data_IF_786628011081
#
_entry.id   IF_786628011081
#
_cell.length_a   1.000
_cell.length_b   1.000
_cell.length_c   1.000
_cell.angle_alpha   90.00
_cell.angle_beta   90.00
_cell.angle_gamma   90.00
#
_symmetry.space_group_name_H-M   'P 1'
#
loop_
_entity.id
_entity.type
_entity.pdbx_description
1 polymer ?
#
# COMPACT_ATOMS: atom_id res chain seq x y z
N UNK A 1 8.53 -20.91 -4.66
CA UNK A 1 9.75 -20.42 -4.45
C UNK A 1 10.42 -21.67 -3.90
N UNK A 2 10.32 -21.42 -2.03
CA UNK A 2 11.48 -21.45 -1.07
C UNK A 2 11.28 -23.53 -0.44
N UNK A 3 9.87 -24.09 -1.26
CA UNK A 3 9.63 -25.34 -1.01
C UNK A 3 10.57 -26.21 -2.22
N UNK A 4 10.24 -25.45 -3.23
CA UNK A 4 10.72 -25.96 -4.67
C UNK A 4 12.22 -25.83 -4.65
N UNK A 5 12.84 -24.91 -4.30
CA UNK A 5 14.28 -24.49 -4.16
C UNK A 5 14.98 -25.94 -2.83
N UNK A 6 14.30 -26.20 -1.74
CA UNK A 6 14.84 -27.04 -1.28
C UNK A 6 14.24 -28.10 -1.52
N UNK A 7 13.40 -28.78 -2.13
CA UNK A 7 13.21 -30.17 -3.06
C UNK A 7 13.99 -30.02 -3.91
N UNK A 8 14.51 -29.48 -4.64
CA UNK A 8 15.75 -29.57 -5.65
C UNK A 8 17.30 -29.73 -5.06
N UNK A 9 17.51 -29.23 -3.90
CA UNK A 9 18.66 -29.26 -3.43
C UNK A 9 17.96 -30.80 -2.81
N UNK A 10 17.37 -31.29 -2.62
CA UNK A 10 17.38 -32.44 -1.58
C UNK A 10 17.20 -33.60 -2.69
N UNK A 11 17.04 -33.50 -3.80
CA UNK A 11 17.24 -34.94 -5.18
C UNK A 11 18.33 -34.63 -5.72
N UNK A 12 19.06 -33.76 -6.03
CA UNK A 12 19.78 -33.37 -6.86
C UNK A 12 21.22 -33.17 -6.34
N UNK A 13 21.44 -32.90 -5.48
CA UNK A 13 22.27 -32.74 -4.19
C UNK A 13 23.07 -31.50 -4.55
N UNK A 14 23.03 -30.71 -5.72
CA UNK A 14 23.93 -30.17 -6.77
C UNK A 14 23.29 -28.33 -6.41
N UNK A 15 24.63 -27.22 -6.67
CA UNK A 15 24.63 -25.86 -5.77
C UNK A 15 24.04 -25.12 -6.97
N UNK A 16 23.86 -25.85 -8.66
CA UNK A 16 23.52 -25.58 -9.65
C UNK A 16 22.84 -24.43 -9.55
N UNK A 17 22.79 -22.91 -8.95
CA UNK A 17 21.88 -21.44 -9.79
C UNK A 17 20.48 -22.07 -10.85
N UNK A 18 21.01 -22.66 -11.68
CA UNK A 18 19.84 -23.47 -12.69
C UNK A 18 18.54 -24.16 -12.06
N UNK A 19 19.38 -24.96 -11.46
CA UNK A 19 18.82 -26.58 -10.75
C UNK A 19 17.89 -25.84 -9.62
N UNK A 20 18.14 -25.08 -8.92
CA UNK A 20 17.56 -23.96 -7.74
C UNK A 20 16.54 -23.37 -8.18
N UNK A 21 16.90 -22.29 -9.28
CA UNK A 21 15.64 -21.85 -10.16
C UNK A 21 15.07 -22.24 -10.61
N UNK A 22 15.07 -23.55 -11.38
CA UNK A 22 13.85 -24.77 -12.08
C UNK A 22 12.82 -24.93 -10.78
N UNK A 23 13.49 -25.46 -9.61
CA UNK A 23 12.90 -25.98 -8.65
C UNK A 23 11.83 -24.96 -8.12
N UNK A 24 12.34 -24.16 -7.93
CA UNK A 24 11.45 -22.27 -7.45
C UNK A 24 10.62 -22.17 -8.23
N UNK A 25 10.90 -21.84 -9.86
CA UNK A 25 9.89 -21.69 -10.92
C UNK A 25 8.74 -23.01 -10.73
N UNK A 26 9.13 -24.49 -10.51
CA UNK A 26 8.46 -25.43 -10.91
C UNK A 26 7.27 -25.15 -9.22
N UNK A 27 7.85 -24.85 -8.00
CA UNK A 27 6.82 -25.17 -7.00
C UNK A 27 6.05 -23.53 -6.61
N UNK A 28 6.75 -22.64 -7.69
CA UNK A 28 5.48 -21.50 -8.04
C UNK A 28 4.44 -21.79 -9.07
N UNK A 29 4.33 -22.13 -10.25
CA UNK A 29 3.44 -22.51 -11.05
C UNK A 29 2.64 -23.43 -10.15
N UNK A 30 2.99 -24.95 -9.55
CA UNK A 30 2.36 -25.07 -8.45
C UNK A 30 1.65 -23.94 -7.38
N UNK A 31 2.13 -23.34 -6.41
CA UNK A 31 1.53 -22.26 -5.94
C UNK A 31 0.19 -21.51 -6.29
N UNK A 32 0.80 -21.18 -7.50
CA UNK A 32 -0.38 -20.68 -8.28
C UNK A 32 -1.10 -21.48 -8.91
N UNK A 33 -1.38 -22.24 -9.42
CA UNK A 33 -2.23 -23.58 -9.80
C UNK A 33 -3.52 -23.72 -8.18
N UNK A 34 -2.69 -23.94 -7.16
CA UNK A 34 -3.64 -24.33 -5.71
C UNK A 34 -4.26 -23.02 -5.54
N UNK A 35 -3.49 -22.03 -5.41
CA UNK A 35 -4.04 -20.63 -5.34
C UNK A 35 -5.76 -20.30 -6.51
N UNK A 36 -5.66 -20.54 -7.28
CA UNK A 36 -6.89 -20.73 -8.61
C UNK A 36 -7.43 -21.69 -8.12
N UNK A 37 -6.83 -22.79 -7.71
CA UNK A 37 -7.75 -24.34 -7.56
C UNK A 37 -8.77 -23.56 -6.38
N UNK A 38 -8.21 -22.75 -5.37
CA UNK A 38 -8.97 -22.44 -3.90
C UNK A 38 -9.66 -21.61 -4.58
N UNK A 39 -9.60 -19.92 -5.25
CA UNK A 39 -10.33 -19.42 -5.18
C UNK A 39 -11.84 -19.67 -6.48
N UNK A 40 -11.54 -20.60 -7.26
CA UNK A 40 -12.62 -21.01 -7.89
C UNK A 40 -13.55 -22.35 -7.69
N UNK A 41 -13.07 -22.82 -6.54
CA UNK A 41 -13.88 -23.95 -5.63
C UNK A 41 -14.17 -23.18 -4.40
N UNK A 42 -13.99 -22.59 -3.86
CA UNK A 42 -14.43 -21.69 -2.70
C UNK A 42 -14.61 -20.60 -2.39
N UNK A 43 -15.46 -19.64 -1.64
CA UNK A 43 -16.05 -17.76 -1.59
C UNK A 43 -14.83 -17.21 -0.95
N UNK A 44 -13.57 -17.49 -1.32
CA UNK A 44 -12.43 -16.83 -0.75
C UNK A 44 -12.18 -16.34 -1.69
N UNK A 45 -12.03 -14.64 -1.28
CA UNK A 45 -11.11 -13.56 -2.23
C UNK A 45 -9.69 -14.05 -2.02
N UNK A 46 -9.31 -13.73 -3.66
CA UNK A 46 -7.95 -14.12 -4.10
C UNK A 46 -6.62 -13.75 -3.29
N UNK A 47 -6.80 -12.52 -2.64
CA UNK A 47 -5.94 -12.17 -1.78
C UNK A 47 -5.70 -12.84 -0.34
N UNK A 48 -6.72 -12.91 -0.09
CA UNK A 48 -6.63 -14.27 1.12
C UNK A 48 -6.17 -15.75 0.80
N UNK A 49 -6.70 -16.40 -0.48
CA UNK A 49 -6.07 -17.13 -0.69
C UNK A 49 -4.74 -17.71 -0.88
N UNK A 50 -4.38 -16.03 -1.66
CA UNK A 50 -2.62 -16.07 -1.98
C UNK A 50 -2.60 -16.14 -0.44
N UNK A 51 -2.96 -15.13 0.55
CA UNK A 51 -1.87 -15.72 2.12
C UNK A 51 -2.21 -16.88 2.46
N UNK A 52 -3.06 -17.42 2.27
CA UNK A 52 -2.93 -18.74 3.00
C UNK A 52 -1.98 -19.69 2.01
N UNK A 53 -1.45 -19.62 1.03
CA UNK A 53 -0.63 -20.61 0.05
C UNK A 53 0.16 -20.31 -0.07
N UNK A 54 0.68 -19.06 0.41
CA UNK A 54 1.76 -18.48 0.85
C UNK A 54 2.66 -19.17 2.09
N UNK A 55 1.90 -19.11 2.98
CA UNK A 55 2.20 -19.11 4.11
C UNK A 55 2.20 -20.55 4.56
N UNK A 56 1.26 -21.31 4.24
CA UNK A 56 1.37 -23.11 3.74
C UNK A 56 2.64 -23.43 3.41
N UNK A 57 2.80 -23.05 2.02
CA UNK A 57 4.16 -23.32 1.03
C UNK A 57 5.50 -23.02 1.78
N UNK A 58 5.39 -21.52 2.47
CA UNK A 58 6.46 -21.30 2.82
C UNK A 58 7.01 -21.94 4.30
N UNK A 59 5.67 -21.85 5.15
CA UNK A 59 6.34 -22.77 6.67
C UNK A 59 6.84 -24.43 6.16
N UNK A 60 6.14 -24.99 5.11
CA UNK A 60 6.61 -26.44 4.64
C UNK A 60 7.92 -26.25 4.38
N UNK A 61 8.50 -25.24 3.53
CA UNK A 61 9.64 -24.96 2.90
C UNK A 61 10.87 -24.72 3.75
N UNK A 62 10.02 -23.98 4.66
CA UNK A 62 11.18 -23.91 6.23
C UNK A 62 11.90 -25.14 6.99
N UNK A 63 10.26 -26.18 7.03
CA UNK A 63 10.49 -27.40 7.67
C UNK A 63 11.52 -28.11 7.12
N UNK A 64 11.61 -27.92 5.68
CA UNK A 64 12.43 -28.75 4.53
C UNK A 64 13.81 -28.53 4.89
N UNK A 65 14.09 -27.25 4.58
CA UNK A 65 15.42 -26.46 5.27
C UNK A 65 16.07 -26.67 6.48
N UNK A 66 14.93 -26.65 7.54
CA UNK A 66 15.90 -26.92 8.91
C UNK A 66 15.92 -28.74 8.46
N UNK A 67 15.45 -29.34 8.10
CA UNK A 67 15.37 -30.95 8.03
C UNK A 67 16.88 -31.31 6.99
N UNK A 68 17.15 -30.30 5.97
CA UNK A 68 18.11 -30.34 5.25
C UNK A 68 19.60 -29.90 6.25
N UNK A 69 19.09 -28.61 6.89
CA UNK A 69 20.56 -27.83 7.48
C UNK A 69 20.67 -29.04 8.60
N UNK A 70 20.27 -29.59 9.46
CA UNK A 70 20.67 -30.73 10.81
C UNK A 70 21.43 -31.76 10.15
N UNK A 71 21.59 -31.97 8.66
CA UNK A 71 22.42 -33.19 7.90
C UNK A 71 23.81 -32.92 8.01
N UNK A 72 25.35 -33.22 8.19
CA UNK A 72 26.11 -32.90 8.37
C UNK A 72 26.75 -32.59 7.12
N UNK A 73 26.60 -32.99 6.13
CA UNK A 73 27.00 -32.93 4.72
C UNK A 73 26.05 -31.11 4.15
N UNK A 74 25.33 -30.88 5.07
CA UNK A 74 24.44 -29.95 4.81
C UNK A 74 25.00 -27.91 5.10
N UNK A 75 25.96 -28.08 6.27
CA UNK A 75 26.79 -26.49 6.46
C UNK A 75 26.72 -25.73 5.60
N UNK A 76 27.28 -26.43 3.97
CA UNK A 76 27.72 -25.81 3.18
C UNK A 76 26.25 -25.17 2.08
N UNK A 77 25.21 -25.59 2.19
CA UNK A 77 24.36 -25.32 0.87
C UNK A 77 23.86 -23.90 0.95
N UNK A 78 24.31 -22.76 1.64
CA UNK A 78 24.00 -21.75 1.70
C UNK A 78 22.66 -20.63 1.77
N UNK A 79 21.74 -22.00 1.44
CA UNK A 79 20.34 -21.36 1.90
C UNK A 79 19.77 -20.38 2.72
N UNK A 80 20.07 -20.27 3.54
CA UNK A 80 19.73 -19.33 4.28
C UNK A 80 20.03 -18.06 3.69
N UNK A 81 21.63 -17.91 3.25
CA UNK A 81 22.04 -16.62 2.57
C UNK A 81 20.79 -16.36 1.55
N UNK A 82 20.35 -17.49 0.58
CA UNK A 82 20.07 -17.00 -0.73
C UNK A 82 18.22 -16.29 0.04
N UNK A 83 17.90 -17.08 1.08
CA UNK A 83 16.33 -16.89 1.33
C UNK A 83 16.33 -15.64 2.20
N UNK A 84 17.42 -15.44 2.88
CA UNK A 84 17.36 -13.76 3.60
C UNK A 84 18.42 -12.78 3.39
N UNK A 85 19.00 -13.15 1.95
CA UNK A 85 20.07 -12.03 1.60
C UNK A 85 21.26 -11.83 2.13
N UNK A 86 22.58 -11.75 1.73
CA UNK A 86 23.24 -11.31 2.42
C UNK A 86 23.88 -9.84 1.72
N UNK A 87 23.86 -8.80 1.66
CA UNK A 87 24.37 -7.30 0.98
C UNK A 87 26.12 -7.58 1.37
N UNK A 88 26.17 -8.09 2.51
CA UNK A 88 28.02 -8.26 3.15
C UNK A 88 29.04 -9.25 2.26
N UNK A 89 28.05 -10.04 1.47
CA UNK A 89 28.67 -11.71 0.43
C UNK A 89 28.64 -10.89 -0.93
N UNK A 90 28.33 -9.61 -1.00
CA UNK A 90 28.30 -8.82 -2.51
C UNK A 90 29.70 -8.60 -2.90
N UNK A 91 30.59 -8.78 -4.12
CA UNK A 91 31.43 -8.59 -4.77
C UNK A 91 31.32 -7.10 -5.30
N UNK A 92 32.34 -6.06 -5.72
CA UNK A 92 32.28 -5.53 -6.19
C UNK A 92 31.68 -5.74 -7.64
N UNK A 93 32.56 -6.31 -8.57
CA UNK A 93 32.13 -7.01 -9.93
C UNK A 93 30.51 -7.84 -9.69
N UNK A 94 30.00 -8.11 -8.63
CA UNK A 94 28.69 -8.31 -9.06
C UNK A 94 27.35 -6.44 -9.07
N UNK A 95 28.03 -5.48 -8.08
CA UNK A 95 27.36 -4.40 -7.92
C UNK A 95 27.96 -3.83 -9.20
N UNK A 96 29.02 -4.11 -10.19
CA UNK A 96 28.80 -3.21 -11.19
C UNK A 96 27.94 -3.80 -12.50
N UNK A 97 27.70 -5.43 -11.99
CA UNK A 97 26.87 -6.19 -13.25
C UNK A 97 25.33 -5.74 -12.50
N UNK A 98 25.22 -5.60 -11.52
CA UNK A 98 24.09 -5.24 -11.09
C UNK A 98 23.00 -3.84 -11.89
N UNK A 99 24.57 -2.86 -11.72
CA UNK A 99 24.28 -1.33 -12.09
C UNK A 99 24.19 -1.36 -13.54
N UNK A 100 25.13 -2.19 -14.46
CA UNK A 100 24.64 -2.42 -15.61
C UNK A 100 23.19 -3.15 -16.17
N UNK A 101 23.09 -4.02 -15.38
CA UNK A 101 21.84 -4.74 -15.95
C UNK A 101 20.48 -3.95 -15.30
N UNK A 102 20.62 -3.17 -14.09
CA UNK A 102 19.59 -2.46 -13.83
C UNK A 102 19.18 -1.44 -14.31
N UNK A 103 20.74 -0.60 -14.76
CA UNK A 103 20.85 0.71 -15.92
C UNK A 103 19.52 0.29 -16.67
N UNK A 104 20.29 -0.59 -17.84
CA UNK A 104 19.93 -1.00 -19.04
C UNK A 104 18.12 -1.39 -18.70
N UNK A 105 17.86 -2.01 -17.48
CA UNK A 105 16.37 -1.73 -17.22
C UNK A 105 15.52 -0.35 -16.99
N UNK A 106 15.97 0.01 -16.49
CA UNK A 106 15.89 1.69 -16.26
C UNK A 106 15.77 2.55 -17.27
N UNK A 107 16.70 2.11 -18.19
CA UNK A 107 16.79 3.52 -19.39
C UNK A 107 15.32 2.52 -20.57
N UNK A 108 15.23 1.65 -20.73
CA UNK A 108 14.15 0.89 -21.56
C UNK A 108 12.86 1.22 -20.77
N UNK A 109 12.82 0.91 -19.22
CA UNK A 109 11.52 1.43 -18.89
C UNK A 109 11.14 2.76 -19.04
N UNK A 110 12.41 3.80 -18.94
CA UNK A 110 12.14 5.38 -19.59
C UNK A 110 11.97 5.44 -20.86
N UNK A 111 12.37 4.76 -21.86
CA UNK A 111 11.95 5.25 -23.55
C UNK A 111 10.58 4.81 -23.62
N UNK A 112 9.85 3.70 -22.91
CA UNK A 112 8.52 2.53 -23.13
C UNK A 112 7.51 3.10 -22.30
N UNK A 113 7.98 4.63 -21.24
CA UNK A 113 7.17 5.04 -20.36
C UNK A 113 5.40 5.00 -20.74
N UNK A 114 6.02 5.75 -21.85
CA UNK A 114 3.96 5.96 -22.28
C UNK A 114 3.27 4.91 -22.49
N UNK A 115 3.65 3.57 -23.42
CA UNK A 115 3.40 2.67 -23.59
C UNK A 115 3.00 1.86 -22.45
N UNK A 116 3.79 1.74 -21.28
CA UNK A 116 3.53 1.14 -20.05
C UNK A 116 2.30 1.77 -19.29
N UNK A 117 2.41 3.00 -19.48
CA UNK A 117 1.19 3.91 -18.89
C UNK A 117 0.27 3.59 -19.58
N UNK A 118 -0.05 3.29 -20.68
CA UNK A 118 -1.17 2.98 -21.82
C UNK A 118 -1.60 1.72 -20.99
N UNK A 119 -0.42 0.56 -20.98
CA UNK A 119 -0.77 -0.94 -20.85
C UNK A 119 -1.51 -1.14 -19.33
N UNK A 120 -1.26 0.25 -18.28
CA UNK A 120 -1.38 0.08 -17.28
C UNK A 120 -3.00 0.32 -16.98
N UNK A 121 -3.02 1.58 -17.84
CA UNK A 121 -4.54 2.30 -17.61
C UNK A 121 -5.82 1.60 -18.55
N UNK A 122 -5.71 1.59 -19.78
CA UNK A 122 -6.26 0.47 -20.60
C UNK A 122 -5.50 0.04 -22.03
N UNK A 123 -5.55 -1.02 -21.63
CA UNK A 123 -4.94 -1.93 -22.95
C UNK A 123 -5.62 -1.59 -24.05
N UNK A 124 -6.83 -1.87 -24.22
CA UNK A 124 -7.79 -1.47 -25.21
C UNK A 124 -7.69 -0.65 -26.01
N UNK A 125 -7.98 0.22 -25.47
CA UNK A 125 -7.27 1.74 -26.02
C UNK A 125 -5.98 1.67 -26.75
N UNK A 126 -4.75 1.29 -25.97
CA UNK A 126 -3.43 1.25 -26.18
C UNK A 126 -3.62 -0.11 -27.80
N UNK A 127 -4.57 -1.13 -27.90
CA UNK A 127 -4.48 -1.82 -29.09
C UNK A 127 -5.33 -1.08 -30.29
N UNK A 128 -6.25 -0.28 -29.99
CA UNK A 128 -6.50 0.85 -31.08
C UNK A 128 -6.18 1.80 -31.61
N UNK A 129 -4.83 2.21 -30.88
CA UNK A 129 -3.94 3.02 -31.13
C UNK A 129 -2.78 2.20 -32.37
N UNK A 130 -2.79 1.11 -32.09
CA UNK A 130 -2.18 0.70 -32.76
C UNK A 130 -0.95 -0.32 -32.37
N UNK A 131 -0.82 -0.40 -30.82
CA UNK A 131 0.16 -0.69 -30.14
C UNK A 131 0.47 -2.27 -29.57
N UNK A 132 1.26 -2.96 -29.76
CA UNK A 132 1.58 -4.31 -29.55
C UNK A 132 1.38 -4.66 -27.89
N UNK A 133 0.76 -4.32 -27.75
CA UNK A 133 -0.04 -4.41 -25.91
C UNK A 133 0.35 -5.94 -25.32
N UNK A 134 0.32 -6.89 -25.92
CA UNK A 134 0.93 -8.31 -25.66
C UNK A 134 2.29 -7.90 -25.67
N UNK A 135 2.98 -7.51 -26.66
CA UNK A 135 4.39 -7.20 -26.96
C UNK A 135 5.24 -6.21 -25.31
N UNK A 136 4.32 -5.57 -25.05
CA UNK A 136 4.57 -4.65 -23.48
C UNK A 136 4.37 -5.33 -22.70
N UNK A 137 2.82 -5.83 -22.65
CA UNK A 137 3.12 -6.84 -21.13
C UNK A 137 4.56 -7.90 -20.70
N UNK A 138 4.49 -8.65 -22.16
CA UNK A 138 5.85 -9.58 -22.23
C UNK A 138 6.91 -8.85 -21.68
N UNK A 139 7.68 -7.62 -22.06
CA UNK A 139 8.43 -6.44 -21.86
C UNK A 139 8.44 -6.28 -20.36
N UNK A 140 7.25 -5.74 -19.92
CA UNK A 140 7.11 -5.14 -18.25
C UNK A 140 7.58 -6.33 -17.52
N UNK A 141 6.76 -7.74 -17.86
CA UNK A 141 7.11 -8.63 -17.18
C UNK A 141 8.92 -9.08 -17.20
N UNK A 142 9.48 -9.13 -18.08
CA UNK A 142 10.89 -9.45 -18.20
C UNK A 142 11.57 -8.45 -17.41
N UNK A 143 11.42 -6.97 -17.63
CA UNK A 143 12.08 -5.41 -16.89
C UNK A 143 11.75 -6.25 -15.23
N UNK A 144 10.77 -6.84 -15.24
CA UNK A 144 9.84 -7.29 -13.27
C UNK A 144 11.06 -8.33 -13.24
N UNK A 145 11.08 -9.35 -14.03
CA UNK A 145 12.11 -10.85 -13.59
C UNK A 145 13.81 -10.25 -13.74
N UNK A 146 13.90 -9.42 -14.37
CA UNK A 146 15.25 -8.70 -14.40
C UNK A 146 15.42 -8.14 -12.80
N UNK A 147 14.48 -7.42 -12.68
CA UNK A 147 14.47 -6.79 -11.18
C UNK A 147 14.63 -7.59 -9.95
N UNK A 148 13.58 -8.58 -10.06
CA UNK A 148 13.50 -9.35 -8.84
C UNK A 148 15.08 -10.10 -9.03
N UNK A 149 15.53 -10.73 -10.22
CA UNK A 149 16.93 -12.03 -10.25
C UNK A 149 17.58 -10.73 -9.32
N UNK A 150 17.77 -9.39 -9.95
CA UNK A 150 19.21 -8.64 -9.10
C UNK A 150 18.76 -8.62 -7.83
N UNK A 151 17.73 -8.55 -7.18
CA UNK A 151 17.30 -8.44 -5.46
C UNK A 151 17.65 -8.93 -5.02
N UNK A 152 17.32 -10.69 -5.43
CA UNK A 152 17.40 -12.03 -4.71
C UNK A 152 18.52 -12.24 -4.36
N UNK A 153 19.87 -11.94 -4.77
CA UNK A 153 21.22 -11.91 -4.29
C UNK A 153 21.12 -10.87 -3.38
N UNK A 154 20.39 -9.70 -3.10
CA UNK A 154 20.91 -8.47 -2.24
C UNK A 154 20.07 -8.90 -0.79
N UNK A 155 18.95 -9.10 -1.05
CA UNK A 155 17.55 -9.22 0.06
C UNK A 155 17.39 -10.45 0.35
N UNK A 156 17.32 -11.31 -0.78
CA UNK A 156 16.62 -12.88 -0.67
C UNK A 156 15.66 -13.08 -1.33
N UNK A 157 15.22 -14.02 -1.50
CA UNK A 157 13.92 -14.45 -2.34
C UNK A 157 12.66 -13.96 -1.55
N UNK A 158 12.40 -14.32 -0.16
CA UNK A 158 11.17 -14.19 0.40
C UNK A 158 11.14 -13.00 0.71
N UNK A 159 12.26 -11.72 0.97
CA UNK A 159 12.05 -10.57 1.11
C UNK A 159 11.91 -9.42 -0.13
N UNK A 160 12.34 -10.15 -1.33
CA UNK A 160 11.95 -9.74 -2.82
C UNK A 160 10.19 -9.55 -2.98
N UNK A 161 9.96 -10.55 -2.69
CA UNK A 161 8.26 -10.05 -2.49
C UNK A 161 7.64 -8.85 -1.95
N UNK A 162 8.32 -8.59 -0.86
CA UNK A 162 8.08 -7.61 -0.29
C UNK A 162 8.57 -6.17 -0.72
N UNK A 163 9.91 -6.26 -0.88
CA UNK A 163 10.65 -5.05 -1.87
C UNK A 163 9.96 -4.49 -3.18
N UNK A 164 9.52 -5.83 -3.65
CA UNK A 164 8.12 -5.60 -5.03
C UNK A 164 7.03 -4.09 -4.61
N UNK A 165 6.19 -5.13 -3.66
CA UNK A 165 5.25 -4.91 -3.41
C UNK A 165 4.88 -3.28 -2.26
N UNK A 166 5.58 -3.44 -1.17
CA UNK A 166 5.40 -2.13 0.04
C UNK A 166 5.77 -1.22 -0.23
N UNK A 167 7.09 -0.60 -1.53
CA UNK A 167 7.23 0.28 -1.70
C UNK A 167 6.04 0.97 -2.56
N UNK A 168 5.08 0.43 -3.28
CA UNK A 168 4.52 0.71 -4.77
C UNK A 168 3.14 1.26 -3.77
N UNK A 169 3.11 0.17 -2.62
CA UNK A 169 1.96 0.23 -1.86
C UNK A 169 2.34 1.74 -1.02
N UNK A 170 3.14 1.93 -0.45
CA UNK A 170 3.27 2.85 0.43
C UNK A 170 3.52 4.44 -0.83
N UNK A 171 3.52 4.45 -1.44
CA UNK A 171 3.77 5.74 -2.42
C UNK A 171 2.22 5.87 -2.92
N UNK A 172 1.68 4.69 -3.78
CA UNK A 172 0.08 5.12 -3.74
C UNK A 172 -0.73 5.90 -2.92
N UNK A 173 -0.19 5.86 -1.56
CA UNK A 173 -1.01 6.70 -0.73
C UNK A 173 -0.67 8.11 -0.84
N UNK A 174 0.36 8.49 -1.15
CA UNK A 174 0.30 9.90 -1.55
C UNK A 174 0.10 11.08 -2.74
N UNK A 175 -0.22 9.91 -4.03
CA UNK A 175 -0.72 10.39 -5.17
C UNK A 175 -1.02 9.71 -5.77
N UNK A 176 -1.83 9.79 -6.68
CA UNK A 176 -2.74 9.35 -7.93
C UNK A 176 -2.23 9.12 -9.37
N UNK A 177 -1.08 9.79 -9.14
CA UNK A 177 -0.47 10.07 -10.51
C UNK A 177 0.54 9.03 -10.53
N UNK A 178 0.90 7.95 -11.39
CA UNK A 178 1.74 6.78 -12.23
C UNK A 178 2.80 7.31 -11.58
N UNK A 179 3.23 8.86 -12.46
CA UNK A 179 4.92 9.08 -12.65
C UNK A 179 5.55 9.66 -11.14
N UNK A 180 4.99 10.43 -10.22
CA UNK A 180 4.91 10.38 -8.80
C UNK A 180 4.97 9.26 -8.49
N UNK A 181 4.05 8.33 -8.06
CA UNK A 181 3.50 7.12 -7.64
C UNK A 181 5.61 5.94 -7.64
N UNK A 182 5.42 6.39 -9.27
CA UNK A 182 6.96 4.81 -9.77
C UNK A 182 8.21 5.64 -8.75
N UNK A 183 7.94 7.21 -8.64
CA UNK A 183 9.22 7.99 -8.61
C UNK A 183 10.35 7.53 -6.60
N UNK A 184 8.24 8.08 -6.00
CA UNK A 184 8.22 7.89 -4.40
C UNK A 184 8.25 6.32 -3.83
N UNK A 185 7.88 5.35 -5.06
CA UNK A 185 7.99 4.17 -4.36
C UNK A 185 9.73 3.60 -4.64
N UNK A 186 10.51 3.99 -5.84
CA UNK A 186 11.41 4.08 -5.93
C UNK A 186 12.29 4.67 -5.33
N UNK A 187 12.06 5.72 -4.72
CA UNK A 187 12.59 6.77 -3.69
C UNK A 187 12.75 5.58 -2.12
N UNK A 188 11.20 5.26 -2.15
CA UNK A 188 11.24 4.31 -0.48
C UNK A 188 11.82 3.24 -0.71
N UNK A 189 12.02 2.74 -1.71
CA UNK A 189 12.23 1.54 -1.81
C UNK A 189 13.98 1.67 -1.22
N UNK A 190 15.00 3.28 -2.36
CA UNK A 190 16.09 3.22 -1.94
C UNK A 190 16.31 3.18 -0.76
N UNK A 191 15.83 4.07 0.39
CA UNK A 191 15.40 4.47 1.85
C UNK A 191 15.60 3.46 2.33
N UNK A 192 14.70 2.69 2.22
CA UNK A 192 14.91 1.16 3.10
C UNK A 192 16.16 0.21 2.82
N UNK A 193 16.52 0.33 1.49
CA UNK A 193 17.40 -0.58 1.43
C UNK A 193 19.13 0.11 2.06
N UNK A 194 19.12 1.51 2.08
CA UNK A 194 20.24 2.17 2.54
C UNK A 194 19.90 2.06 3.80
N UNK A 195 18.83 2.34 4.73
CA UNK A 195 18.62 2.26 6.18
C UNK A 195 19.09 1.10 6.86
N UNK A 196 18.14 -0.39 6.24
CA UNK A 196 18.38 -1.20 6.25
C UNK A 196 19.47 -1.75 6.37
N UNK A 197 20.67 -1.29 4.99
CA UNK A 197 22.06 -1.95 4.99
C UNK A 197 22.65 -1.44 6.01
N UNK A 198 22.86 0.00 6.47
CA UNK A 198 23.32 0.53 7.65
C UNK A 198 22.41 0.39 8.64
N UNK A 199 21.48 -0.03 9.39
CA UNK A 199 21.47 -0.69 10.51
C UNK A 199 21.77 -1.81 10.57
N UNK A 200 22.13 -2.97 9.39
CA UNK A 200 22.44 -4.07 9.64
C UNK A 200 24.17 -4.09 10.19
N UNK A 201 24.54 -3.23 9.51
CA UNK A 201 26.20 -2.78 9.75
C UNK A 201 26.59 -2.42 11.20
N UNK A 202 25.89 -1.46 11.57
CA UNK A 202 25.93 -1.44 12.99
C UNK A 202 25.57 -2.21 14.12
N UNK A 203 24.08 -3.14 13.80
CA UNK A 203 24.36 -3.93 15.40
C UNK A 203 24.87 -5.33 14.31
N UNK A 204 26.09 -6.01 15.77
CA UNK A 204 26.23 -7.15 15.13
C UNK A 204 25.10 -8.37 15.40
N UNK A 205 25.15 -8.88 13.90
CA UNK A 205 25.08 -10.21 13.85
C UNK A 205 23.02 -10.41 12.71
N UNK A 206 22.77 -8.75 12.79
CA UNK A 206 21.48 -8.86 11.86
C UNK A 206 21.72 -9.59 10.61
N UNK A 207 20.52 -9.96 10.06
CA UNK A 207 20.69 -10.31 8.36
C UNK A 207 20.26 -9.23 7.59
N UNK A 208 20.62 -9.07 6.94
CA UNK A 208 20.24 -7.48 5.75
C UNK A 208 18.85 -7.36 5.56
N UNK A 209 18.64 -8.44 5.11
CA UNK A 209 17.17 -8.67 4.28
C UNK A 209 16.04 -8.19 5.26
N UNK A 210 15.86 -9.26 6.42
CA UNK A 210 14.84 -8.47 7.17
C UNK A 210 14.99 -7.19 7.53
N UNK A 211 16.07 -7.04 7.81
CA UNK A 211 16.01 -5.30 8.93
C UNK A 211 15.68 -4.31 7.30
N UNK A 212 15.81 -4.35 6.29
CA UNK A 212 15.65 -3.62 5.03
C UNK A 212 13.84 -4.02 5.11
N UNK A 213 13.20 -5.05 5.12
CA UNK A 213 12.06 -5.08 5.13
C UNK A 213 11.08 -4.41 6.34
N UNK A 214 11.75 -4.52 7.72
CA UNK A 214 11.22 -3.84 9.27
C UNK A 214 11.53 -2.21 8.68
N UNK A 215 12.63 -1.88 8.01
CA UNK A 215 12.55 -0.50 7.25
C UNK A 215 11.71 -0.31 6.26
N UNK A 216 11.38 -0.68 5.48
CA UNK A 216 10.18 -0.43 4.23
C UNK A 216 8.95 -0.60 5.02
N UNK A 217 8.56 -1.51 6.03
CA UNK A 217 7.49 -2.02 6.49
C UNK A 217 7.36 -0.49 7.71
N UNK A 218 8.60 0.01 8.24
CA UNK A 218 8.44 1.49 8.72
C UNK A 218 8.01 2.82 8.00
N UNK A 219 8.38 2.20 6.85
CA UNK A 219 7.95 3.32 5.89
C UNK A 219 6.42 3.67 5.50
N UNK A 220 6.14 2.46 4.93
CA UNK A 220 4.26 1.78 4.70
C UNK A 220 3.60 2.35 6.15
N UNK A 221 4.02 2.12 7.06
CA UNK A 221 2.97 2.31 8.70
C UNK A 221 2.50 4.08 8.70
N UNK A 222 4.32 4.74 8.38
CA UNK A 222 4.07 6.48 8.46
C UNK A 222 3.46 6.33 7.18
N UNK A 223 3.22 6.20 6.30
CA UNK A 223 2.85 6.40 4.94
C UNK A 223 1.67 6.52 5.11
N UNK A 224 0.84 5.32 5.74
CA UNK A 224 -0.53 4.79 5.93
C UNK A 224 -1.47 5.80 6.97
N UNK A 225 0.11 5.92 7.62
CA UNK A 225 -0.92 7.60 9.23
C UNK A 225 -0.73 8.47 8.12
N UNK A 226 0.34 8.92 8.04
CA UNK A 226 0.23 10.54 7.34
C UNK A 226 -0.38 11.08 5.98
N UNK A 227 -0.53 9.93 5.19
CA UNK A 227 -0.96 10.22 4.33
C UNK A 227 -1.88 11.14 3.86
N UNK A 228 -2.08 12.34 3.34
CA UNK A 228 -3.17 13.80 3.21
C UNK A 228 -4.90 12.89 2.20
N UNK A 229 -4.13 12.11 1.54
CA UNK A 229 -6.12 11.62 0.82
C UNK A 229 -6.30 10.69 1.18
N UNK A 230 -5.63 9.24 1.97
CA UNK A 230 -6.27 8.29 2.35
C UNK A 230 -5.85 8.07 3.80
N UNK A 231 -4.81 8.30 4.44
CA UNK A 231 -4.10 8.54 5.79
C UNK A 231 -5.36 8.99 7.12
N UNK A 232 -5.50 7.48 8.15
CA UNK A 232 -6.40 7.51 8.99
C UNK A 232 -6.59 8.91 9.81
N UNK A 233 -5.32 9.28 9.48
CA UNK A 233 -5.33 11.12 10.78
C UNK A 233 -6.09 12.29 9.92
N UNK A 234 -5.97 12.30 8.37
CA UNK A 234 -6.16 12.97 7.46
C UNK A 234 -7.97 12.81 7.15
N UNK A 235 -8.30 11.59 7.35
CA UNK A 235 -9.94 10.94 7.06
C UNK A 235 -10.59 11.30 8.53
N UNK A 236 -9.78 11.20 9.72
CA UNK A 236 -10.62 11.44 11.13
C UNK A 236 -10.72 13.02 11.48
N UNK A 237 -9.88 13.95 11.33
CA UNK A 237 -9.94 14.74 10.94
C UNK A 237 -10.64 15.68 10.34
N UNK A 238 -10.98 15.59 8.72
CA UNK A 238 -12.04 16.08 7.75
C UNK A 238 -13.07 15.10 8.49
N UNK A 239 -13.20 14.17 8.95
CA UNK A 239 -14.82 13.47 9.39
C UNK A 239 -14.83 14.70 10.75
N UNK A 240 -14.27 15.00 11.70
CA UNK A 240 -14.57 15.79 12.72
C UNK A 240 -14.85 17.55 12.15
N UNK A 241 -14.26 18.10 11.09
CA UNK A 241 -14.50 19.20 10.49
C UNK A 241 -16.10 19.15 10.05
N UNK A 242 -16.60 18.18 9.29
CA UNK A 242 -17.35 17.56 8.22
C UNK A 242 -18.63 17.78 9.39
N UNK A 243 -18.78 16.66 10.49
CA UNK A 243 -19.56 16.55 11.72
C UNK A 243 -19.88 18.12 12.07
N UNK A 244 -18.81 18.86 12.26
CA UNK A 244 -18.91 20.10 12.44
C UNK A 244 -20.14 21.07 11.87
N UNK A 245 -19.47 20.97 10.90
CA UNK A 245 -20.37 22.00 9.83
C UNK A 245 -21.75 21.66 9.49
N UNK A 246 -21.73 20.02 9.35
CA UNK A 246 -23.43 19.45 9.67
C UNK A 246 -23.54 19.43 10.67
N UNK A 247 -23.80 19.40 11.60
CA UNK A 247 -24.41 19.99 12.97
C UNK A 247 -24.26 22.04 13.18
N UNK A 248 -24.06 22.48 12.47
CA UNK A 248 -24.61 23.96 12.09
C UNK A 248 -25.63 24.07 10.69
N UNK A 249 -25.13 23.39 9.92
CA UNK A 249 -26.05 23.32 8.93
C UNK A 249 -27.52 22.72 9.47
N UNK A 250 -28.07 21.55 10.14
CA UNK A 250 -29.29 20.69 10.96
C UNK A 250 -29.13 22.12 11.79
N UNK A 251 -28.92 22.17 12.79
CA UNK A 251 -29.46 23.59 13.74
C UNK A 251 -30.50 24.94 12.58
N UNK A 252 -29.70 25.16 11.38
CA UNK A 252 -30.02 26.22 10.56
C UNK A 252 -31.11 25.50 9.87
N UNK A 253 -31.01 24.80 9.77
CA UNK A 253 -32.36 24.02 9.04
C UNK A 253 -33.28 23.77 10.22
N UNK A 254 -32.96 23.48 11.15
CA UNK A 254 -33.97 23.07 12.64
C UNK A 254 -34.70 24.33 13.08
N UNK A 255 -34.34 25.50 12.69
CA UNK A 255 -34.68 26.84 12.47
C UNK A 255 -35.45 27.73 11.71
N UNK A 256 -34.90 26.93 10.34
CA UNK A 256 -36.07 27.24 9.31
C UNK A 256 -37.30 26.62 9.39
N UNK A 257 -37.06 25.54 9.89
CA UNK A 257 -38.56 24.68 9.88
C UNK A 257 -39.13 25.51 10.90
N UNK A 258 -38.95 25.65 12.44
CA UNK A 258 -39.81 26.37 13.34
C UNK A 258 -40.00 27.85 13.12
N UNK A 259 -39.74 28.38 11.95
CA UNK A 259 -39.97 29.51 11.28
C UNK A 259 -41.16 29.63 10.91
N UNK A 260 -41.17 28.73 9.22
CA UNK A 260 -42.28 27.97 8.83
C UNK A 260 -43.57 28.03 9.59
N UNK A 261 -43.11 27.48 10.65
CA UNK A 261 -44.79 26.98 11.71
C UNK A 261 -45.30 27.78 12.34
N UNK A 262 -44.80 29.32 12.40
CA UNK A 262 -45.38 30.24 13.05
C UNK A 262 -44.98 31.58 11.73
N UNK A 263 -46.12 32.00 11.68
CA UNK A 263 -46.44 33.46 10.59
C UNK A 263 -45.92 34.47 10.74
N UNK A 264 -45.32 34.86 12.49
CA UNK A 264 -44.58 36.11 12.40
C UNK A 264 -42.86 35.83 12.66
N UNK A 265 -42.76 36.08 11.60
CA UNK A 265 -41.04 35.90 10.78
C UNK A 265 -40.13 36.53 12.16
N UNK A 266 -40.59 36.62 13.39
CA UNK A 266 -39.32 37.43 14.24
C UNK A 266 -39.59 36.41 15.80
N UNK A 267 -40.42 35.09 15.76
CA UNK A 267 -40.88 34.19 17.16
C UNK A 267 -39.37 33.64 17.25
N UNK A 268 -38.90 33.94 18.57
CA UNK A 268 -37.27 33.06 18.97
C UNK A 268 -37.60 31.99 19.50
N UNK A 269 -37.04 30.82 19.62
CA UNK A 269 -37.28 29.39 19.22
C UNK A 269 -35.88 29.38 20.68
N UNK A 270 -36.38 28.34 21.69
CA UNK A 270 -35.70 28.04 22.57
C UNK A 270 -34.41 26.69 22.53
N UNK A 271 -33.38 27.10 23.04
CA UNK A 271 -32.13 26.58 22.42
C UNK A 271 -32.01 24.98 22.70
N UNK A 272 -33.45 24.69 23.99
CA UNK A 272 -33.39 23.48 24.38
C UNK A 272 -34.24 22.63 23.33
N UNK A 273 -35.38 23.17 22.67
CA UNK A 273 -36.14 22.65 21.63
C UNK A 273 -35.22 22.18 20.18
N UNK A 274 -34.70 23.13 19.86
CA UNK A 274 -32.99 23.07 19.00
C UNK A 274 -32.17 21.73 19.50
N UNK A 275 -31.59 21.47 20.44
CA UNK A 275 -31.27 21.11 21.12
C UNK A 275 -31.51 19.42 21.08
N UNK A 276 -33.22 19.50 21.42
CA UNK A 276 -33.73 17.64 20.93
C UNK A 276 -34.10 17.28 19.38
N UNK A 277 -33.79 18.28 18.55
CA UNK A 277 -34.21 17.98 17.19
C UNK A 277 -33.24 17.44 16.45
N UNK A 278 -31.80 18.09 16.60
CA UNK A 278 -30.85 17.81 15.98
C UNK A 278 -29.24 17.52 16.77
N UNK A 279 -29.56 17.87 18.17
CA UNK A 279 -28.00 17.77 19.05
C UNK A 279 -27.63 19.28 19.21
N UNK A 280 -28.50 19.87 18.53
CA UNK A 280 -27.96 21.48 18.78
C UNK A 280 -27.17 22.02 20.09
N UNK A 281 -26.23 22.34 20.30
CA UNK A 281 -25.57 22.77 21.31
C UNK A 281 -25.53 23.97 21.00
N UNK A 282 -25.97 24.70 22.52
CA UNK A 282 -25.30 26.08 22.58
C UNK A 282 -24.22 26.65 21.90
N UNK A 283 -22.83 25.85 21.75
CA UNK A 283 -21.99 26.22 21.12
C UNK A 283 -21.91 26.16 19.72
N UNK A 284 -23.13 25.54 19.15
CA UNK A 284 -23.52 25.54 17.38
C UNK A 284 -24.30 27.16 17.36
N UNK A 285 -25.16 27.37 18.50
CA UNK A 285 -25.93 28.81 18.24
C UNK A 285 -25.15 29.98 18.45
N UNK A 286 -24.12 29.81 19.15
CA UNK A 286 -23.39 30.81 19.60
C UNK A 286 -21.90 31.13 18.39
N UNK A 287 -21.75 29.69 17.57
CA UNK A 287 -21.33 29.92 16.43
C UNK A 287 -21.93 30.41 14.81
N UNK A 288 -23.11 29.76 14.91
CA UNK A 288 -23.75 30.85 13.94
C UNK A 288 -24.39 32.13 13.95
N UNK A 289 -24.36 32.69 15.46
CA UNK A 289 -24.44 34.24 16.04
C UNK A 289 -23.06 34.82 15.38
N UNK A 290 -22.17 34.32 15.69
CA UNK A 290 -21.09 34.78 15.07
C UNK A 290 -20.65 35.50 13.81
N UNK A 291 -21.14 34.18 12.90
CA UNK A 291 -21.51 34.23 11.43
C UNK A 291 -22.54 35.45 10.93
N UNK A 292 -23.18 35.83 12.02
CA UNK A 292 -24.38 36.81 12.24
C UNK A 292 -25.74 35.79 10.90
N UNK A 293 -25.84 34.47 11.16
CA UNK A 293 -26.86 34.21 10.35
C UNK A 293 -28.02 34.04 11.56
N UNK A 294 -27.45 33.91 12.79
CA UNK A 294 -28.59 33.65 13.72
C UNK A 294 -28.73 35.00 14.94
N UNK A 295 -29.38 35.71 15.69
CA UNK A 295 -29.29 36.70 15.88
C UNK A 295 -30.17 35.85 17.71
N UNK A 296 -29.85 36.68 18.77
CA UNK A 296 -30.49 35.98 19.99
C UNK A 296 -31.49 36.84 20.60
N UNK A 297 -32.98 36.48 20.98
CA UNK A 297 -33.98 37.63 21.14
C UNK A 297 -34.36 37.13 22.60
N UNK A 298 -33.42 37.07 23.88
CA UNK A 298 -33.47 37.03 25.16
C UNK A 298 -32.84 36.00 25.48
N UNK A 299 -33.10 35.60 26.68
CA UNK A 299 -31.95 34.58 27.69
C UNK A 299 -32.38 33.16 26.96
N UNK A 300 -33.04 32.54 26.33
CA UNK A 300 -32.78 31.77 25.74
C UNK A 300 -33.66 31.18 24.45
N UNK A 301 -33.96 32.64 23.69
CA UNK A 301 -34.49 32.39 22.49
C UNK A 301 -33.61 32.96 21.16
N UNK A 302 -33.45 31.94 19.81
CA UNK A 302 -32.89 32.59 19.39
C UNK A 302 -34.05 32.26 17.80
N UNK A 303 -33.24 33.19 16.56
CA UNK A 303 -34.01 33.57 15.54
C UNK A 303 -33.30 33.67 14.24
N UNK A 304 -33.63 33.37 12.96
CA UNK A 304 -33.06 33.61 12.07
C UNK A 304 -32.98 34.86 11.51
N UNK A 305 -31.37 35.52 10.82
CA UNK A 305 -31.23 36.76 10.31
C UNK A 305 -31.97 36.06 8.68
N UNK A 306 -32.02 37.68 7.94
CA UNK A 306 -32.09 37.13 6.32
C UNK A 306 -30.90 36.63 5.86
N UNK A 307 -29.88 36.88 6.13
CA UNK A 307 -28.71 36.51 5.62
C UNK A 307 -29.02 34.70 5.86
N UNK A 308 -29.06 34.39 6.97
CA UNK A 308 -29.58 32.91 7.53
C UNK A 308 -30.31 32.48 6.71
N UNK A 309 -31.63 32.90 6.76
CA UNK A 309 -32.55 32.93 5.33
C UNK A 309 -32.35 32.11 4.43
N UNK A 310 -31.36 33.21 3.83
CA UNK A 310 -31.32 33.44 2.49
C UNK A 310 -29.85 31.61 2.10
N UNK A 311 -29.73 31.54 3.28
CA UNK A 311 -28.50 30.03 3.17
C UNK A 311 -29.19 28.87 3.57
N UNK A 312 -29.94 28.83 4.16
CA UNK A 312 -31.52 27.72 4.70
C UNK A 312 -32.11 26.94 3.82
N UNK A 313 -31.97 28.01 2.29
CA UNK A 313 -32.80 27.76 1.17
C UNK A 313 -32.27 26.78 0.40
N UNK A 314 -32.67 26.22 -0.06
CA UNK A 314 -32.22 24.39 -0.80
C UNK A 314 -31.27 24.99 -2.32
#
# INVERSE_FOLDING_TARGET
ALPGVALAFLFTGSKAPLVLVLGAALAGVLGTLVVIGVVRTTRVKYDSALGIVLSVFFGFGLVLLTYIQQRPDASQAGLDRFLFGQAAALLQRDLVTMAALGGVALTVMALVWKELKLLAFDPDFGISLGFPMRGLDVLLTTLLVVAIVIGLQTVGVVLMAAMVIAPAAAARQWSDRLGVVTALAAGFGALAGVSGAVLSSEAERLPTGPTIVLCITGIVVGSLLLAPRRGLLWRELRRRRDRGRLRLEAVLQDLQTLELQHPDGGHGHSAAVLSVMSGGALPSLQELERRGLVRRLGDDAWALTEPGRARAEP
#
